data_IF_868925327086
#
_entry.id   IF_868925327086
#
_cell.length_a   1.000
_cell.length_b   1.000
_cell.length_c   1.000
_cell.angle_alpha   90.00
_cell.angle_beta   90.00
_cell.angle_gamma   90.00
#
_symmetry.space_group_name_H-M   'P 1'
#
loop_
_entity.id
_entity.type
_entity.pdbx_description
1 polymer ?
#
# COMPACT_ATOMS: atom_id res chain seq x y z
N UNK A 1 -23.40 46.33 -61.68
CA UNK A 1 -23.79 46.56 -60.95
C UNK A 1 -23.91 44.98 -59.68
N UNK A 2 -22.81 44.54 -59.28
CA UNK A 2 -22.75 43.31 -58.42
C UNK A 2 -23.36 43.44 -56.82
N UNK A 3 -24.67 43.01 -56.70
CA UNK A 3 -25.02 42.71 -55.07
C UNK A 3 -23.79 42.01 -54.64
N UNK A 4 -23.39 42.37 -53.15
CA UNK A 4 -22.60 41.76 -51.98
C UNK A 4 -23.28 40.61 -51.25
N UNK A 5 -22.63 39.37 -51.13
CA UNK A 5 -23.36 38.11 -50.38
C UNK A 5 -23.80 38.70 -49.45
N UNK A 6 -25.07 38.83 -48.39
CA UNK A 6 -25.73 38.79 -47.50
C UNK A 6 -24.73 37.38 -46.69
N UNK A 7 -23.99 37.86 -45.28
CA UNK A 7 -23.41 36.22 -44.16
C UNK A 7 -25.03 35.95 -43.86
N UNK A 8 -25.07 34.97 -43.32
CA UNK A 8 -25.93 34.63 -42.27
C UNK A 8 -26.08 34.79 -40.88
N UNK A 9 -26.76 35.57 -40.53
CA UNK A 9 -27.06 36.11 -38.95
C UNK A 9 -27.58 34.71 -38.04
N UNK A 10 -26.80 33.95 -37.49
CA UNK A 10 -26.77 32.87 -36.30
C UNK A 10 -27.44 33.45 -34.80
N UNK A 11 -28.85 33.25 -35.17
CA UNK A 11 -29.68 33.52 -33.82
C UNK A 11 -29.53 32.29 -32.70
N UNK A 12 -28.22 33.22 -31.94
CA UNK A 12 -28.18 32.76 -30.40
C UNK A 12 -29.58 32.38 -29.43
N UNK A 13 -30.34 31.88 -29.58
CA UNK A 13 -31.42 30.91 -28.80
C UNK A 13 -30.73 30.83 -27.51
N UNK A 14 -31.04 31.58 -26.44
CA UNK A 14 -30.20 31.02 -25.36
C UNK A 14 -31.23 30.37 -24.50
N UNK A 15 -30.87 28.93 -24.84
CA UNK A 15 -31.48 27.82 -24.06
C UNK A 15 -30.58 27.63 -22.96
N UNK A 16 -31.02 28.15 -21.75
CA UNK A 16 -30.68 27.54 -20.16
C UNK A 16 -31.04 26.23 -19.81
N UNK A 17 -29.73 25.08 -20.76
CA UNK A 17 -29.92 24.15 -20.38
C UNK A 17 -29.31 24.09 -18.85
N UNK A 18 -29.71 23.86 -17.75
CA UNK A 18 -29.52 23.45 -16.32
C UNK A 18 -28.34 21.89 -17.06
N UNK A 19 -27.26 22.08 -16.92
CA UNK A 19 -26.52 21.19 -16.94
C UNK A 19 -26.79 20.06 -15.84
N UNK A 20 -27.01 19.03 -15.88
CA UNK A 20 -27.44 18.18 -14.95
C UNK A 20 -25.73 18.41 -14.13
N UNK A 21 -25.53 18.51 -12.62
CA UNK A 21 -24.67 18.11 -11.51
C UNK A 21 -24.46 16.58 -12.29
N UNK A 22 -23.38 16.51 -12.48
CA UNK A 22 -22.93 15.01 -12.76
C UNK A 22 -22.14 14.91 -11.44
N UNK A 23 -23.08 14.44 -9.85
CA UNK A 23 -22.19 13.83 -8.57
C UNK A 23 -21.03 13.57 -8.90
N UNK A 24 -20.34 13.65 -9.32
CA UNK A 24 -19.13 13.16 -9.92
C UNK A 24 -18.51 12.15 -9.01
N UNK A 25 -18.95 11.99 -7.64
CA UNK A 25 -18.77 10.89 -6.67
C UNK A 25 -19.27 9.41 -6.81
N UNK A 26 -19.98 8.79 -6.99
CA UNK A 26 -20.66 7.94 -7.32
C UNK A 26 -19.71 7.16 -8.33
N UNK A 27 -19.21 7.64 -9.81
CA UNK A 27 -18.30 6.64 -10.55
C UNK A 27 -16.84 6.21 -10.25
N UNK A 28 -16.56 7.72 -9.36
CA UNK A 28 -14.92 7.32 -8.92
C UNK A 28 -14.92 6.84 -7.46
N UNK A 29 -16.14 6.54 -6.83
CA UNK A 29 -16.29 5.46 -6.10
C UNK A 29 -16.32 4.13 -6.51
N UNK A 30 -17.01 3.78 -7.33
CA UNK A 30 -16.87 2.63 -7.67
C UNK A 30 -15.52 1.95 -8.71
N UNK A 31 -15.05 3.17 -9.15
CA UNK A 31 -13.44 3.00 -9.46
C UNK A 31 -12.51 2.79 -8.39
N UNK A 32 -12.64 3.39 -7.59
CA UNK A 32 -11.87 2.88 -6.53
C UNK A 32 -12.07 1.44 -5.79
N UNK A 33 -13.35 1.17 -5.59
CA UNK A 33 -13.74 -0.19 -5.18
C UNK A 33 -13.46 -1.48 -6.24
N UNK A 34 -13.59 -1.30 -7.32
CA UNK A 34 -13.25 -2.18 -8.09
C UNK A 34 -11.73 -2.04 -8.45
N UNK A 35 -10.70 -1.52 -8.24
CA UNK A 35 -9.25 -1.25 -8.01
C UNK A 35 -8.72 -2.08 -6.41
N UNK A 36 -9.43 -1.55 -5.58
CA UNK A 36 -9.39 -2.18 -4.38
C UNK A 36 -9.36 -3.57 -4.61
N UNK A 37 -10.85 -4.08 -4.67
CA UNK A 37 -11.00 -5.75 -5.00
C UNK A 37 -10.40 -6.21 -6.04
N UNK A 38 -9.79 -5.67 -6.73
CA UNK A 38 -8.72 -6.27 -7.99
C UNK A 38 -7.18 -6.27 -6.87
N UNK A 39 -6.74 -5.26 -6.44
CA UNK A 39 -5.28 -5.77 -5.87
C UNK A 39 -5.73 -6.30 -4.84
N UNK A 40 -6.39 -6.54 -3.68
CA UNK A 40 -6.69 -7.75 -2.58
C UNK A 40 -6.42 -8.89 -3.38
N UNK A 41 -7.62 -8.99 -4.46
CA UNK A 41 -7.80 -10.56 -5.40
C UNK A 41 -6.28 -11.37 -5.55
N UNK A 42 -5.76 -9.85 -6.16
CA UNK A 42 -4.49 -10.39 -6.72
C UNK A 42 -3.33 -10.24 -5.72
N UNK A 43 -3.23 -9.89 -4.84
CA UNK A 43 -2.27 -10.05 -3.43
C UNK A 43 -3.01 -11.27 -3.33
N UNK A 44 -4.18 -11.68 -2.44
CA UNK A 44 -4.24 -13.26 -2.27
C UNK A 44 -4.16 -14.29 -3.15
N UNK A 45 -4.03 -13.75 -4.04
CA UNK A 45 -3.54 -14.83 -5.20
C UNK A 45 -2.10 -15.58 -5.14
N UNK A 46 -0.94 -14.69 -4.73
CA UNK A 46 0.01 -14.75 -3.87
C UNK A 46 0.38 -15.52 -3.05
N UNK A 47 -0.59 -15.69 -2.10
CA UNK A 47 -0.47 -16.73 -0.82
C UNK A 47 -0.04 -18.21 -1.34
N UNK A 48 0.70 -18.49 0.00
CA UNK A 48 1.18 -19.74 0.11
C UNK A 48 0.08 -21.05 0.52
N UNK A 49 0.13 -22.05 0.55
CA UNK A 49 -0.90 -22.88 0.30
C UNK A 49 -0.76 -23.08 1.98
N UNK A 50 -1.82 -23.12 2.31
CA UNK A 50 -2.06 -22.75 4.72
C UNK A 50 -2.19 -24.43 5.09
N UNK A 51 -1.78 -25.66 4.09
CA UNK A 51 -1.49 -26.70 4.47
C UNK A 51 0.14 -26.85 4.69
N UNK A 52 0.90 -26.02 3.92
CA UNK A 52 2.46 -25.43 4.33
C UNK A 52 2.68 -24.85 5.50
N UNK A 53 1.94 -23.82 5.62
CA UNK A 53 2.23 -23.34 6.93
C UNK A 53 1.90 -23.84 8.30
N UNK A 54 0.64 -24.56 7.47
CA UNK A 54 0.59 -25.70 9.34
C UNK A 54 1.07 -27.10 9.13
N UNK A 55 2.30 -27.62 8.58
CA UNK A 55 2.90 -28.30 8.67
C UNK A 55 3.68 -28.62 9.47
N UNK A 56 3.31 -29.45 10.35
CA UNK A 56 4.46 -30.14 11.78
C UNK A 56 5.61 -30.37 11.69
N UNK A 57 5.52 -31.51 10.52
CA UNK A 57 6.94 -31.70 10.34
C UNK A 57 8.05 -30.67 10.28
N UNK A 58 8.06 -29.62 9.62
CA UNK A 58 8.73 -29.19 9.62
C UNK A 58 8.68 -26.89 10.58
N UNK A 59 8.09 -27.94 11.78
CA UNK A 59 7.87 -27.30 13.17
C UNK A 59 9.04 -27.74 13.89
N UNK A 60 10.31 -27.03 14.58
CA UNK A 60 11.13 -27.54 15.45
C UNK A 60 11.62 -26.30 16.38
N UNK A 61 11.63 -26.58 17.25
CA UNK A 61 12.48 -25.33 18.36
C UNK A 61 13.99 -25.16 17.70
N UNK A 62 13.93 -23.95 17.72
CA UNK A 62 15.08 -22.75 17.54
C UNK A 62 16.34 -23.05 18.48
N UNK A 63 17.55 -23.59 18.04
CA UNK A 63 18.49 -23.70 19.04
C UNK A 63 18.70 -22.42 20.05
N UNK A 64 18.92 -21.64 19.34
CA UNK A 64 19.49 -20.00 19.84
C UNK A 64 18.44 -19.12 19.60
N UNK A 65 18.36 -18.01 20.50
CA UNK A 65 17.38 -16.42 19.87
C UNK A 65 18.51 -15.89 18.41
N UNK A 66 19.77 -16.06 18.03
CA UNK A 66 20.11 -16.00 16.63
C UNK A 66 19.21 -16.88 15.70
N UNK A 67 19.27 -18.23 16.00
CA UNK A 67 18.50 -18.83 15.05
C UNK A 67 17.51 -19.10 14.63
N UNK A 68 16.25 -18.55 16.00
CA UNK A 68 14.57 -17.72 15.89
C UNK A 68 14.64 -16.56 14.89
N UNK A 69 15.46 -15.66 15.12
CA UNK A 69 15.79 -14.62 14.51
C UNK A 69 15.85 -14.69 12.67
N UNK A 70 16.95 -15.49 12.61
CA UNK A 70 17.33 -15.86 11.02
C UNK A 70 16.57 -16.84 10.42
N UNK A 71 15.54 -17.94 11.50
CA UNK A 71 14.33 -18.10 10.96
C UNK A 71 13.07 -17.67 10.47
N UNK A 72 12.45 -16.47 11.75
CA UNK A 72 11.66 -15.46 11.23
C UNK A 72 11.99 -14.36 9.94
N UNK A 73 13.47 -14.09 10.23
CA UNK A 73 13.91 -13.42 8.70
C UNK A 73 13.73 -14.34 7.00
N UNK A 74 13.95 -15.54 7.50
CA UNK A 74 13.53 -16.26 6.27
C UNK A 74 12.00 -16.45 5.77
N UNK A 75 11.52 -16.66 6.78
CA UNK A 75 9.82 -16.85 6.76
C UNK A 75 8.88 -15.98 6.63
N UNK A 76 9.95 -14.72 6.80
CA UNK A 76 8.86 -13.03 6.69
C UNK A 76 8.25 -12.79 5.24
N UNK A 77 9.59 -13.31 4.28
CA UNK A 77 9.58 -12.56 2.83
C UNK A 77 8.47 -13.56 2.39
N UNK A 78 8.78 -15.07 2.55
CA UNK A 78 7.68 -16.43 1.69
C UNK A 78 6.78 -16.36 2.52
N UNK A 79 6.16 -16.19 3.70
CA UNK A 79 4.57 -16.32 3.76
C UNK A 79 4.14 -14.85 4.22
N UNK A 80 4.59 -13.99 3.43
CA UNK A 80 4.24 -12.57 3.63
C UNK A 80 2.95 -12.47 3.23
N UNK A 81 2.07 -13.19 2.62
CA UNK A 81 0.71 -12.52 2.18
C UNK A 81 -0.24 -13.70 3.53
N UNK A 82 -0.06 -14.87 3.34
CA UNK A 82 -0.34 -15.58 4.51
C UNK A 82 -0.27 -14.98 6.23
N UNK A 83 1.02 -14.47 6.34
CA UNK A 83 1.04 -13.45 7.62
C UNK A 83 0.26 -12.41 7.50
N UNK A 84 0.38 -11.52 6.64
CA UNK A 84 -0.76 -9.86 6.45
C UNK A 84 -2.20 -10.81 6.63
N UNK A 85 -2.84 -11.73 6.15
CA UNK A 85 -4.05 -12.60 6.63
C UNK A 85 -4.13 -12.73 7.53
N UNK A 86 -3.05 -13.46 8.49
CA UNK A 86 -3.43 -13.30 10.04
C UNK A 86 -3.08 -12.24 10.90
N UNK A 87 -2.80 -11.43 10.53
CA UNK A 87 -2.70 -10.14 11.24
C UNK A 87 -3.61 -9.60 10.73
N UNK A 88 -4.74 -9.34 10.08
CA UNK A 88 -5.44 -8.26 9.24
C UNK A 88 -7.15 -9.38 9.93
N UNK A 89 -6.76 -10.95 10.29
CA UNK A 89 -8.67 -11.63 10.58
C UNK A 89 -8.12 -11.36 12.11
N UNK A 90 -7.14 -11.17 12.77
CA UNK A 90 -6.77 -10.82 14.47
C UNK A 90 -7.48 -8.90 14.66
N UNK A 91 -6.94 -8.54 13.55
CA UNK A 91 -7.51 -7.23 13.49
C UNK A 91 -9.07 -7.28 13.38
N UNK A 92 -9.35 -7.92 11.90
CA UNK A 92 -11.07 -7.55 12.29
C UNK A 92 -11.91 -8.59 13.34
N UNK A 93 -11.20 -9.74 13.69
CA UNK A 93 -11.86 -10.67 15.31
C UNK A 93 -12.06 -8.96 15.84
N UNK A 94 -10.82 -8.45 16.39
CA UNK A 94 -10.80 -7.50 17.27
C UNK A 94 -11.81 -6.80 17.53
N UNK A 95 -11.55 -5.91 16.19
CA UNK A 95 -12.91 -4.88 15.82
C UNK A 95 -13.84 -5.64 16.18
N UNK A 96 -14.14 -6.70 15.56
CA UNK A 96 -16.00 -6.96 15.48
C UNK A 96 -16.62 -7.29 16.70
N UNK A 97 -15.49 -7.74 17.74
CA UNK A 97 -15.40 -8.03 19.45
C UNK A 97 -15.83 -6.38 20.15
N UNK A 98 -15.44 -5.31 19.42
CA UNK A 98 -15.54 -4.26 19.91
C UNK A 98 -16.47 -2.99 18.84
N UNK A 99 -18.14 -3.07 18.82
CA UNK A 99 -19.02 -3.00 18.01
C UNK A 99 -18.48 -1.41 18.23
N UNK A 100 -18.64 -0.30 19.07
CA UNK A 100 -18.26 0.75 18.92
C UNK A 100 -16.86 1.35 18.44
N UNK A 101 -15.78 0.88 18.58
CA UNK A 101 -14.76 1.01 18.21
C UNK A 101 -15.04 1.02 16.90
N UNK A 102 -14.95 -0.36 16.20
CA UNK A 102 -15.49 -0.63 14.70
C UNK A 102 -16.73 0.28 14.46
N UNK A 103 -17.75 1.16 14.68
CA UNK A 103 -18.59 2.34 14.28
C UNK A 103 -17.77 3.36 14.15
N UNK A 104 -16.77 3.87 15.60
CA UNK A 104 -15.84 4.79 15.35
C UNK A 104 -14.95 5.26 14.10
N UNK A 105 -14.16 3.74 13.66
CA UNK A 105 -13.40 3.44 13.00
C UNK A 105 -14.12 3.61 11.61
N UNK A 106 -15.57 3.41 11.21
CA UNK A 106 -16.13 3.53 9.77
C UNK A 106 -16.13 4.68 9.69
N UNK A 107 -17.02 5.57 10.46
CA UNK A 107 -17.13 6.86 10.60
C UNK A 107 -16.23 8.00 10.30
N UNK A 108 -14.89 7.52 10.88
CA UNK A 108 -13.67 8.19 10.90
C UNK A 108 -13.11 8.19 9.27
N UNK A 109 -13.41 7.06 8.81
CA UNK A 109 -12.90 5.85 7.28
C UNK A 109 -13.98 6.79 6.37
N UNK A 110 -14.88 7.31 6.79
CA UNK A 110 -16.32 7.69 5.77
C UNK A 110 -15.81 8.75 6.15
N UNK A 111 -15.18 9.85 6.98
CA UNK A 111 -14.89 11.27 6.85
C UNK A 111 -13.98 11.36 5.92
N UNK A 112 -12.60 10.69 6.16
CA UNK A 112 -11.91 10.76 5.03
C UNK A 112 -11.88 10.62 3.26
N UNK A 113 -12.72 9.48 3.24
CA UNK A 113 -13.37 9.51 1.87
C UNK A 113 -14.07 10.06 1.25
N UNK A 114 -14.85 10.51 2.27
CA UNK A 114 -16.13 11.94 1.82
C UNK A 114 -15.93 13.26 1.73
N UNK A 115 -14.68 13.95 3.31
CA UNK A 115 -14.52 14.89 2.80
C UNK A 115 -12.66 15.22 2.40
N UNK A 116 -12.01 14.73 2.13
CA UNK A 116 -11.03 14.61 1.41
C UNK A 116 -10.56 13.94 0.11
N UNK A 117 -10.87 12.27 0.05
CA UNK A 117 -11.01 11.59 -0.82
C UNK A 117 -11.52 11.66 -2.63
N UNK A 118 -12.59 11.94 -2.28
CA UNK A 118 -13.78 12.08 -3.10
C UNK A 118 -14.14 13.95 -3.70
N UNK A 119 -13.82 14.18 -2.70
CA UNK A 119 -14.50 15.94 -2.86
C UNK A 119 -13.54 16.61 -3.66
N UNK A 120 -14.48 17.15 -4.88
CA UNK A 120 -14.05 18.07 -6.13
C UNK A 120 -12.72 19.06 -5.35
N UNK A 121 -11.65 19.02 -6.00
CA UNK A 121 -10.92 20.07 -5.94
C UNK A 121 -11.63 21.67 -5.85
N UNK A 122 -12.31 21.73 -6.71
CA UNK A 122 -12.65 22.99 -7.09
C UNK A 122 -13.75 23.61 -6.57
N UNK A 123 -14.42 22.78 -5.43
CA UNK A 123 -15.56 23.39 -4.62
C UNK A 123 -15.08 23.45 -2.54
N UNK A 124 -14.92 24.65 -2.52
CA UNK A 124 -14.79 25.14 -0.95
C UNK A 124 -16.03 23.86 -0.11
N UNK A 125 -15.10 23.18 0.69
CA UNK A 125 -16.41 22.42 1.79
C UNK A 125 -16.92 23.55 2.46
N UNK A 126 -18.24 23.77 2.70
CA UNK A 126 -18.73 24.78 3.32
C UNK A 126 -19.50 23.94 4.44
N UNK A 127 -19.27 24.15 5.50
CA UNK A 127 -19.93 23.65 7.11
C UNK A 127 -20.33 24.35 7.90
N UNK A 128 -21.32 24.27 8.24
CA UNK A 128 -22.18 25.14 9.38
C UNK A 128 -22.37 27.10 8.81
N UNK A 129 -22.22 27.26 7.10
CA UNK A 129 -21.70 28.58 6.64
C UNK A 129 -20.64 28.81 6.66
N UNK A 130 -19.51 28.38 7.57
CA UNK A 130 -18.29 28.35 7.12
C UNK A 130 -17.44 27.47 5.78
N UNK A 131 -16.86 28.27 5.04
CA UNK A 131 -15.52 27.58 4.07
C UNK A 131 -14.63 27.03 4.70
N UNK A 132 -14.04 25.80 4.14
CA UNK A 132 -13.06 25.41 4.26
C UNK A 132 -12.03 25.32 3.32
N UNK A 133 -10.96 25.38 3.43
CA UNK A 133 -10.13 25.19 2.19
C UNK A 133 -9.12 23.51 2.71
N UNK A 134 -8.64 23.41 1.80
CA UNK A 134 -8.35 21.94 1.49
C UNK A 134 -7.62 21.19 2.49
N UNK A 135 -6.29 22.47 2.49
CA UNK A 135 -5.55 22.46 4.02
C UNK A 135 -6.05 22.62 5.03
N UNK A 136 -7.53 23.20 5.39
CA UNK A 136 -8.35 23.34 6.53
C UNK A 136 -8.70 22.14 6.88
N UNK A 137 -8.85 21.41 6.01
CA UNK A 137 -10.24 20.25 5.98
C UNK A 137 -9.06 18.66 6.35
N UNK A 138 -7.93 19.16 5.87
CA UNK A 138 -6.60 17.86 5.54
C UNK A 138 -6.51 18.35 7.57
N UNK A 139 -6.16 19.40 7.79
CA UNK A 139 -5.62 20.01 9.33
C UNK A 139 -7.12 19.03 10.38
N UNK A 140 -7.99 19.90 9.97
CA UNK A 140 -8.90 19.43 11.06
C UNK A 140 -9.18 17.83 11.07
N UNK A 141 -9.19 16.90 9.87
CA UNK A 141 -9.41 15.74 9.73
C UNK A 141 -7.77 15.20 10.23
N UNK A 142 -6.88 15.36 10.23
CA UNK A 142 -5.81 15.09 10.74
C UNK A 142 -5.86 14.99 12.47
N UNK A 143 -6.20 16.25 13.15
CA UNK A 143 -6.71 16.45 14.41
C UNK A 143 -7.61 15.04 15.17
N UNK A 144 -9.00 15.23 14.10
CA UNK A 144 -10.05 14.24 14.40
C UNK A 144 -9.42 12.76 14.63
N UNK A 145 -8.34 12.54 13.98
CA UNK A 145 -7.93 10.66 13.47
C UNK A 145 -6.87 11.11 15.26
N UNK A 146 -6.29 12.09 15.70
CA UNK A 146 -5.30 12.03 16.72
C UNK A 146 -6.41 11.68 17.95
N UNK A 147 -7.42 12.72 17.67
CA UNK A 147 -8.41 12.82 19.24
C UNK A 147 -9.18 11.61 19.19
N UNK A 148 -9.67 10.94 17.86
CA UNK A 148 -10.09 9.67 18.16
C UNK A 148 -9.77 8.47 18.53
N UNK A 149 -8.07 8.48 18.07
CA UNK A 149 -7.14 7.49 18.53
C UNK A 149 -6.73 7.12 19.78
N UNK A 150 -6.50 8.81 20.19
CA UNK A 150 -6.22 8.77 22.05
C UNK A 150 -7.00 9.11 23.06
N UNK A 151 -7.97 9.67 22.86
CA UNK A 151 -9.26 9.83 23.59
C UNK A 151 -10.26 8.16 23.43
N UNK A 152 -10.28 7.85 22.58
CA UNK A 152 -11.10 6.60 22.75
C UNK A 152 -9.93 5.25 22.36
N UNK A 153 -11.15 4.54 23.18
CA UNK A 153 -10.66 2.94 23.52
C UNK A 153 -9.77 2.73 21.96
N UNK A 154 -9.68 2.85 20.53
CA UNK A 154 -9.52 2.77 19.47
C UNK A 154 -8.13 2.04 19.37
N UNK A 155 -7.49 3.42 19.99
CA UNK A 155 -5.82 2.85 19.58
C UNK A 155 -5.50 2.08 20.14
N UNK A 156 -5.69 1.59 21.14
CA UNK A 156 -5.85 0.41 21.96
C UNK A 156 -5.87 -1.18 21.99
N UNK A 157 -6.81 -0.72 21.24
CA UNK A 157 -7.56 -1.76 20.79
C UNK A 157 -6.88 -2.71 19.15
N UNK A 158 -6.71 -1.77 18.25
CA UNK A 158 -5.80 -2.25 17.54
C UNK A 158 -4.37 -2.27 17.75
N UNK A 159 -3.37 -1.18 18.42
CA UNK A 159 -2.31 -1.74 19.30
C UNK A 159 -2.45 -3.25 19.72
N UNK A 160 -3.16 -3.60 20.97
CA UNK A 160 -3.53 -4.95 21.12
C UNK A 160 -3.15 -6.30 19.98
N UNK A 161 -4.21 -5.63 19.00
CA UNK A 161 -4.91 -6.65 18.02
C UNK A 161 -3.35 -6.62 17.26
N UNK A 162 -2.62 -5.45 16.88
CA UNK A 162 -1.55 -5.68 16.01
C UNK A 162 -0.57 -6.28 16.63
N UNK A 163 -0.20 -6.35 17.69
CA UNK A 163 0.46 -6.93 18.94
C UNK A 163 0.47 -8.51 19.21
N UNK A 164 -1.00 -9.41 19.08
CA UNK A 164 -1.20 -9.85 19.07
C UNK A 164 -0.94 -10.86 17.71
N UNK A 165 -1.29 -10.02 16.68
CA UNK A 165 -0.96 -10.57 15.56
C UNK A 165 0.37 -10.90 15.20
N UNK A 166 1.12 -10.32 15.09
CA UNK A 166 2.70 -10.01 15.38
C UNK A 166 3.25 -10.63 16.21
N UNK A 167 2.83 -11.45 17.58
CA UNK A 167 3.21 -12.67 18.49
C UNK A 167 3.01 -13.76 17.75
N UNK A 168 2.05 -13.57 17.07
CA UNK A 168 1.55 -15.40 16.66
C UNK A 168 2.59 -15.42 15.04
N UNK A 169 2.86 -14.22 14.10
CA UNK A 169 3.81 -14.52 13.26
C UNK A 169 5.01 -14.75 13.61
N UNK A 170 5.70 -13.60 14.80
CA UNK A 170 6.63 -14.19 15.19
C UNK A 170 7.16 -15.59 15.92
N UNK A 171 5.98 -15.81 16.52
CA UNK A 171 6.30 -17.39 17.49
C UNK A 171 6.58 -18.58 16.14
N UNK A 172 5.28 -18.41 14.97
CA UNK A 172 5.08 -19.42 14.18
C UNK A 172 6.98 -18.99 12.90
N UNK A 173 7.10 -18.29 12.43
CA UNK A 173 8.33 -17.44 11.95
C UNK A 173 9.51 -18.26 12.95
N UNK A 174 9.74 -18.27 14.00
CA UNK A 174 10.64 -18.78 15.15
C UNK A 174 10.49 -20.27 14.89
N UNK A 175 9.90 -20.62 14.81
CA UNK A 175 9.60 -22.59 15.02
C UNK A 175 9.65 -23.00 13.58
N UNK A 176 9.07 -22.30 12.81
CA UNK A 176 9.04 -22.88 11.18
C UNK A 176 10.26 -22.95 10.98
N UNK A 177 11.23 -24.52 10.19
CA UNK A 177 12.53 -24.31 9.42
C UNK A 177 12.21 -23.98 8.51
N UNK A 178 12.78 -22.98 8.23
CA UNK A 178 12.93 -22.19 6.33
C UNK A 178 13.37 -23.67 5.65
N UNK A 179 12.82 -23.78 4.38
CA UNK A 179 13.13 -24.54 3.33
C UNK A 179 14.19 -24.26 2.72
N UNK A 180 15.38 -24.92 2.42
CA UNK A 180 16.60 -25.04 1.69
C UNK A 180 16.47 -24.56 0.13
N UNK A 181 15.14 -24.17 -0.32
CA UNK A 181 14.76 -24.19 -1.38
C UNK A 181 14.71 -22.48 -1.89
N UNK A 182 14.83 -21.82 -0.35
CA UNK A 182 14.76 -20.31 -0.49
C UNK A 182 16.20 -19.62 -0.24
N UNK A 183 17.43 -20.66 -0.21
CA UNK A 183 18.35 -20.03 -0.75
C UNK A 183 18.54 -19.27 -1.93
N UNK A 184 18.27 -20.46 -3.11
CA UNK A 184 18.48 -20.05 -4.33
C UNK A 184 17.89 -18.96 -4.74
N UNK A 185 17.22 -18.17 -4.38
CA UNK A 185 15.79 -16.89 -4.38
C UNK A 185 16.80 -15.98 -4.19
N UNK A 186 17.20 -15.51 -3.44
CA UNK A 186 17.93 -14.69 -2.79
C UNK A 186 19.47 -14.39 -2.92
N UNK A 187 20.18 -15.17 -3.75
CA UNK A 187 21.60 -15.13 -4.24
C UNK A 187 21.61 -13.90 -4.86
N UNK A 188 20.76 -13.87 -6.43
CA UNK A 188 20.93 -13.08 -7.13
C UNK A 188 21.23 -11.65 -7.34
N UNK A 189 20.66 -11.06 -6.17
CA UNK A 189 20.65 -9.56 -6.29
C UNK A 189 22.03 -9.03 -5.35
N UNK A 190 22.60 -9.84 -5.06
CA UNK A 190 24.28 -9.61 -4.36
C UNK A 190 25.39 -9.99 -5.37
N UNK A 191 24.96 -11.00 -5.61
CA UNK A 191 26.23 -11.65 -6.30
C UNK A 191 26.32 -11.15 -7.97
N UNK A 192 24.94 -10.78 -8.62
CA UNK A 192 25.07 -10.14 -9.68
C UNK A 192 25.47 -8.53 -9.79
N UNK A 193 25.51 -8.00 -8.83
CA UNK A 193 26.20 -6.50 -8.36
C UNK A 193 27.52 -6.50 -8.50
N UNK A 194 28.07 -7.61 -7.16
CA UNK A 194 29.17 -7.81 -7.21
C UNK A 194 30.09 -8.78 -8.47
N UNK A 195 29.85 -8.87 -9.01
CA UNK A 195 30.42 -9.64 -10.13
C UNK A 195 30.06 -8.68 -11.61
N UNK A 196 29.57 -8.07 -11.60
CA UNK A 196 29.45 -6.44 -12.35
C UNK A 196 30.42 -5.68 -11.63
N UNK A 197 30.76 -5.65 -10.69
CA UNK A 197 31.65 -4.27 -9.96
C UNK A 197 32.89 -4.65 -10.46
N UNK A 198 33.12 -6.22 -10.39
CA UNK A 198 34.49 -7.27 -10.35
C UNK A 198 35.14 -7.20 -11.72
N UNK A 199 33.79 -7.35 -12.93
CA UNK A 199 33.70 -7.98 -14.25
C UNK A 199 34.41 -6.48 -14.94
N UNK A 200 33.64 -5.17 -14.56
CA UNK A 200 33.97 -4.00 -14.86
C UNK A 200 35.52 -3.32 -14.39
N UNK A 201 35.96 -3.96 -12.77
CA UNK A 201 37.31 -3.37 -12.79
C UNK A 201 38.37 -4.65 -13.34
N UNK A 202 38.23 -5.87 -13.77
CA UNK A 202 38.84 -6.17 -14.77
C UNK A 202 39.28 -6.10 -15.81
N UNK A 203 38.26 -5.28 -16.64
CA UNK A 203 37.62 -4.66 -17.93
C UNK A 203 38.84 -3.13 -17.97
N UNK A 204 38.56 -2.60 -16.78
CA UNK A 204 39.08 -1.34 -17.03
C UNK A 204 41.00 -1.94 -16.37
N UNK A 205 41.36 -2.78 -15.75
CA UNK A 205 43.02 -2.74 -16.00
C UNK A 205 43.32 -3.89 -17.18
N UNK A 206 42.68 -4.81 -17.79
CA UNK A 206 43.01 -4.50 -18.93
C UNK A 206 43.00 -3.57 -20.67
N UNK A 207 42.31 -2.85 -20.00
CA UNK A 207 41.92 -1.67 -20.63
C UNK A 207 44.05 -0.68 -20.94
N UNK A 208 44.26 -0.85 -19.41
CA UNK A 208 44.89 -0.31 -19.09
C UNK A 208 46.73 -0.54 -18.94
N UNK A 209 46.47 -1.89 -19.06
CA UNK A 209 47.85 -2.68 -19.86
C UNK A 209 47.72 -2.96 -20.87
N UNK A 210 46.99 -1.98 -22.03
CA UNK A 210 47.11 -2.45 -23.13
C UNK A 210 47.45 -0.60 -23.96
N UNK A 211 47.95 -0.32 -23.28
CA UNK A 211 48.39 0.92 -24.25
C UNK A 211 50.15 0.39 -24.50
N UNK A 212 50.11 0.66 -25.89
CA UNK A 212 51.27 0.59 -26.26
C UNK A 212 52.48 1.50 -26.25
N UNK A 213 53.51 1.80 -25.45
CA UNK A 213 54.82 2.20 -25.69
C UNK A 213 55.21 2.73 -26.51
N UNK A 214 54.96 3.98 -27.45
CA UNK A 214 55.20 4.38 -28.30
C UNK A 214 56.98 4.77 -28.59
N UNK A 215 57.81 4.10 -28.66
CA UNK A 215 58.88 4.28 -28.39
C UNK A 215 59.18 5.55 -29.23
N UNK A 216 60.23 6.00 -28.66
CA UNK A 216 60.55 7.26 -29.49
C UNK A 216 62.11 6.90 -29.85
N UNK A 217 62.35 6.76 -31.28
CA UNK A 217 64.10 7.14 -31.93
C UNK A 217 63.61 7.93 -32.66
#
# INVERSE_FOLDING_TARGET
MANPPTLPISDHSGGGGSQPQQTVSAPAFRTFLSRLSSSIRQSLSQRRPWLELVDRSAISRPDSLTDAYSRIRRNLPYFKVNYVTIVSLVLALSLLSHPLSLLVLICLFGSWIFLYLFRPSDQPLVILGRTFSDRETLGVLVILTIVVVFLTSVGSLLTSALMIGLGIVCLHGAFRVPEDLFLDDQEPANTGLLSFLSGAATSAAVAAASTPVSGRV
#
